data_IF_842720642703
#
_entry.id   IF_842720642703
#
_cell.length_a   1.000
_cell.length_b   1.000
_cell.length_c   1.000
_cell.angle_alpha   90.00
_cell.angle_beta   90.00
_cell.angle_gamma   90.00
#
_symmetry.space_group_name_H-M   'P 1'
#
loop_
_entity.id
_entity.type
_entity.pdbx_description
1 polymer ?
#
# COMPACT_ATOMS: atom_id res chain seq x y z
N UNK A 1 9.78 1.02 10.23
CA UNK A 1 8.83 2.00 10.84
C UNK A 1 7.88 2.44 11.09
N UNK A 2 6.56 1.67 9.87
CA UNK A 2 5.35 1.86 10.21
C UNK A 2 4.70 1.30 11.07
N UNK A 3 5.50 0.01 11.34
CA UNK A 3 4.23 -1.05 12.66
C UNK A 3 4.24 -0.57 13.96
N UNK A 4 5.49 -0.94 14.41
CA UNK A 4 5.94 0.20 15.36
C UNK A 4 5.20 1.45 16.02
N UNK A 5 4.91 2.47 14.87
CA UNK A 5 4.78 3.73 15.01
C UNK A 5 2.71 3.74 14.92
N UNK A 6 2.73 2.90 14.25
CA UNK A 6 0.90 2.87 13.88
C UNK A 6 0.36 2.69 15.35
N UNK A 7 -0.96 2.84 15.09
CA UNK A 7 -1.81 3.06 16.20
C UNK A 7 -2.55 1.54 16.35
N UNK A 8 -2.72 0.71 16.83
CA UNK A 8 -2.95 -0.52 17.14
C UNK A 8 -4.56 -0.63 18.38
N UNK A 9 -5.49 -0.94 17.55
CA UNK A 9 -6.41 -0.32 18.10
C UNK A 9 -6.68 -1.63 19.77
N UNK A 10 -6.16 -2.79 19.69
CA UNK A 10 -6.78 -3.80 20.77
C UNK A 10 -5.51 -2.77 21.83
N UNK A 11 -4.69 -2.02 21.70
CA UNK A 11 -4.01 -2.11 22.92
C UNK A 11 -4.22 -0.33 22.92
N UNK A 12 -5.04 0.11 21.95
CA UNK A 12 -5.05 1.77 22.19
C UNK A 12 -4.11 2.19 22.28
N UNK A 13 -2.88 1.96 21.58
CA UNK A 13 -1.36 2.97 21.96
C UNK A 13 -0.97 2.27 20.18
N UNK A 14 0.56 3.29 20.31
CA UNK A 14 1.32 2.37 19.15
C UNK A 14 2.11 1.21 19.92
N UNK A 15 2.73 0.47 19.41
CA UNK A 15 3.39 -0.24 20.29
C UNK A 15 5.22 0.38 20.71
N UNK A 16 5.16 1.45 20.05
CA UNK A 16 6.04 2.59 20.33
C UNK A 16 5.95 3.49 21.68
N UNK A 17 4.67 3.76 21.84
CA UNK A 17 4.09 4.55 22.74
C UNK A 17 3.85 3.66 23.97
N UNK A 18 3.79 2.31 23.94
CA UNK A 18 3.35 1.35 25.13
C UNK A 18 4.93 0.86 25.39
N UNK A 19 6.10 1.36 24.77
CA UNK A 19 7.11 0.42 24.99
C UNK A 19 8.29 1.50 25.80
N UNK A 20 7.36 3.11 25.38
CA UNK A 20 9.27 3.96 25.84
C UNK A 20 8.19 4.87 27.03
N UNK A 21 7.01 4.83 26.28
CA UNK A 21 5.70 5.83 27.42
C UNK A 21 6.02 7.24 26.98
N UNK A 22 6.77 7.69 25.89
CA UNK A 22 6.57 8.74 24.67
C UNK A 22 5.82 8.63 23.45
N UNK A 23 5.05 9.86 22.73
CA UNK A 23 4.74 9.82 21.76
C UNK A 23 5.36 9.27 20.43
N UNK A 24 4.57 8.71 19.69
CA UNK A 24 5.30 8.55 18.56
C UNK A 24 5.96 10.15 17.56
N UNK A 25 6.93 9.72 16.93
CA UNK A 25 7.31 11.35 16.03
C UNK A 25 7.39 10.34 14.84
N UNK A 26 6.13 10.71 13.49
CA UNK A 26 6.22 10.54 12.57
C UNK A 26 6.91 11.34 12.08
N UNK A 27 7.20 9.91 10.78
CA UNK A 27 8.78 10.60 9.83
C UNK A 27 8.53 12.44 9.09
N UNK A 28 7.40 12.30 8.95
CA UNK A 28 6.95 14.17 8.87
C UNK A 28 7.35 14.98 9.46
N UNK A 29 7.50 14.82 10.74
CA UNK A 29 8.13 15.93 11.87
C UNK A 29 9.60 16.02 11.61
N UNK A 30 10.47 15.39 10.80
CA UNK A 30 11.91 15.41 10.27
C UNK A 30 11.96 16.43 9.54
N UNK A 31 11.20 17.22 8.92
CA UNK A 31 11.44 18.26 8.25
C UNK A 31 11.28 19.30 9.11
N UNK A 32 11.41 19.73 10.28
CA UNK A 32 11.52 20.76 10.71
C UNK A 32 13.05 21.19 11.04
N UNK A 33 13.86 20.41 11.19
CA UNK A 33 15.22 20.96 11.19
C UNK A 33 16.45 20.85 10.03
N UNK A 34 15.85 22.05 9.29
CA UNK A 34 17.24 23.00 8.43
C UNK A 34 16.84 23.53 7.24
N UNK A 35 15.58 22.98 6.52
CA UNK A 35 15.20 23.67 5.29
C UNK A 35 13.66 23.96 4.78
N UNK A 36 13.04 24.74 5.43
CA UNK A 36 11.90 25.78 5.06
C UNK A 36 12.50 26.77 3.68
N UNK A 37 13.64 26.55 2.93
CA UNK A 37 14.18 27.20 1.74
C UNK A 37 13.28 27.25 0.63
N UNK A 38 12.19 27.72 0.48
CA UNK A 38 11.20 27.79 -0.69
C UNK A 38 11.37 26.51 -1.47
N UNK A 39 10.63 25.57 -1.59
CA UNK A 39 10.21 24.21 -2.43
C UNK A 39 9.81 25.10 -3.96
N UNK A 40 11.02 24.41 -4.26
CA UNK A 40 11.45 25.11 -5.88
C UNK A 40 9.99 24.72 -6.74
N UNK A 41 9.58 25.36 -7.65
CA UNK A 41 8.47 24.93 -8.09
C UNK A 41 8.26 23.60 -8.89
N UNK A 42 9.73 23.44 -9.82
CA UNK A 42 10.01 21.94 -10.43
C UNK A 42 9.96 21.36 -9.59
N UNK A 43 10.60 20.90 -8.59
CA UNK A 43 10.43 19.69 -7.30
C UNK A 43 8.71 19.35 -6.96
N UNK A 44 8.40 20.42 -6.55
CA UNK A 44 6.24 20.37 -6.83
C UNK A 44 6.05 19.81 -8.30
N UNK A 45 6.26 20.37 -9.71
CA UNK A 45 6.45 19.52 -10.12
C UNK A 45 6.33 17.97 -10.80
N UNK A 46 8.00 17.74 -10.38
CA UNK A 46 7.96 16.67 -10.49
C UNK A 46 7.51 15.49 -9.13
N UNK A 47 7.68 15.94 -8.60
CA UNK A 47 6.86 14.86 -7.30
C UNK A 47 5.46 14.85 -7.39
N UNK A 48 4.46 15.96 -7.97
CA UNK A 48 2.95 15.65 -8.27
C UNK A 48 3.06 14.52 -9.75
N UNK A 49 4.05 15.14 -10.56
CA UNK A 49 4.32 13.78 -11.87
C UNK A 49 4.38 12.45 -11.07
N UNK A 50 5.13 11.62 -10.28
CA UNK A 50 5.44 11.15 -9.45
C UNK A 50 4.09 10.48 -8.93
N UNK A 51 3.46 11.38 -8.51
CA UNK A 51 2.42 10.88 -7.01
C UNK A 51 1.24 10.53 -7.89
N UNK A 52 1.03 11.16 -9.54
CA UNK A 52 0.34 10.67 -11.00
C UNK A 52 0.62 9.18 -10.97
N UNK A 53 1.74 9.02 -11.06
CA UNK A 53 2.03 7.77 -11.66
C UNK A 53 2.24 6.97 -10.62
N UNK A 54 2.17 7.07 -9.65
CA UNK A 54 2.05 5.96 -8.36
C UNK A 54 0.49 5.87 -8.05
N UNK A 55 -0.23 6.86 -8.38
CA UNK A 55 -1.69 6.85 -8.60
C UNK A 55 -2.56 5.37 -9.42
N UNK A 56 -1.80 5.33 -10.99
CA UNK A 56 -2.37 4.84 -11.69
C UNK A 56 -1.72 3.50 -11.71
N UNK A 57 -0.90 3.25 -11.30
CA UNK A 57 0.05 1.72 -10.77
C UNK A 57 -0.68 1.50 -10.11
N UNK A 58 -0.90 1.74 -8.82
CA UNK A 58 -1.71 1.09 -7.65
C UNK A 58 -3.52 0.71 -8.43
N UNK A 59 -4.05 1.62 -8.91
CA UNK A 59 -5.50 1.64 -9.66
C UNK A 59 -5.31 -0.09 -10.75
N UNK A 60 -4.21 -0.03 -11.46
CA UNK A 60 -3.92 -1.34 -12.79
C UNK A 60 -3.72 -2.14 -11.53
N UNK A 61 -2.80 -1.99 -10.74
CA UNK A 61 -3.00 -3.72 -9.69
C UNK A 61 -4.08 -3.79 -9.04
N UNK A 62 -4.77 -2.65 -8.60
CA UNK A 62 -6.45 -3.38 -8.07
C UNK A 62 -7.02 -3.82 -8.70
N UNK A 63 -6.86 -2.92 -10.03
CA UNK A 63 -7.80 -3.66 -11.31
C UNK A 63 -8.07 -5.11 -11.78
N UNK A 64 -6.17 -5.62 -11.72
CA UNK A 64 -5.69 -6.75 -12.04
C UNK A 64 -6.12 -7.98 -11.03
N UNK A 65 -6.44 -7.29 -9.80
CA UNK A 65 -6.66 -8.62 -8.46
C UNK A 65 -8.06 -8.76 -8.54
N UNK A 66 -9.26 -7.63 -8.91
CA UNK A 66 -10.34 -7.73 -8.91
C UNK A 66 -10.69 -8.56 -10.45
N UNK A 67 -9.87 -8.54 -11.51
CA UNK A 67 -10.03 -8.99 -12.42
C UNK A 67 -9.85 -10.58 -12.08
N UNK A 68 -9.29 -11.41 -11.61
CA UNK A 68 -8.83 -12.37 -11.16
C UNK A 68 -9.66 -12.88 -10.35
N UNK A 69 -10.10 -11.86 -8.97
CA UNK A 69 -11.05 -12.57 -8.15
C UNK A 69 -12.41 -12.78 -9.10
N UNK A 70 -12.78 -11.55 -9.56
CA UNK A 70 -14.44 -11.85 -10.52
C UNK A 70 -14.44 -13.51 -11.57
N UNK A 71 -13.36 -12.88 -12.20
CA UNK A 71 -13.29 -14.58 -13.30
C UNK A 71 -13.17 -15.92 -12.44
N UNK A 72 -12.59 -16.09 -11.48
CA UNK A 72 -12.81 -17.08 -10.52
C UNK A 72 -13.96 -17.67 -9.91
N UNK A 73 -14.84 -16.31 -9.29
CA UNK A 73 -16.01 -16.65 -8.54
C UNK A 73 -17.25 -17.01 -9.47
N UNK A 74 -16.80 -17.04 -10.62
CA UNK A 74 -18.53 -18.00 -11.61
C UNK A 74 -17.92 -19.35 -11.59
N UNK A 75 -18.76 -20.52 -12.01
CA UNK A 75 -17.96 -22.23 -12.34
C UNK A 75 -17.35 -21.81 -13.94
N UNK A 76 -16.17 -21.75 -13.65
CA UNK A 76 -15.68 -22.24 -14.96
C UNK A 76 -16.24 -23.33 -16.13
N UNK A 77 -16.59 -22.60 -17.48
CA UNK A 77 -17.13 -23.61 -18.23
C UNK A 77 -15.80 -24.23 -19.10
N UNK A 78 -15.94 -25.67 -19.23
CA UNK A 78 -15.04 -25.81 -19.93
C UNK A 78 -15.11 -26.68 -20.97
N UNK A 79 -14.83 -26.94 -22.45
CA UNK A 79 -14.86 -27.68 -23.79
C UNK A 79 -13.88 -28.85 -23.29
N UNK A 80 -14.71 -29.92 -24.56
CA UNK A 80 -13.70 -31.19 -25.07
C UNK A 80 -12.66 -30.93 -25.77
N UNK A 81 -10.95 -30.84 -25.18
CA UNK A 81 -9.91 -31.00 -26.01
C UNK A 81 -9.12 -29.51 -24.99
N UNK A 82 -9.95 -28.85 -24.09
CA UNK A 82 -9.14 -28.25 -23.03
C UNK A 82 -8.15 -28.84 -22.49
N UNK A 83 -6.77 -27.94 -21.98
CA UNK A 83 -6.04 -28.67 -21.31
C UNK A 83 -6.01 -27.96 -19.92
N UNK A 84 -6.08 -28.72 -19.05
CA UNK A 84 -6.33 -28.23 -17.58
C UNK A 84 -5.26 -28.99 -16.52
N UNK A 85 -4.72 -28.00 -15.32
CA UNK A 85 -4.28 -28.44 -14.16
C UNK A 85 -5.33 -29.22 -13.24
N UNK A 86 -5.46 -30.29 -12.54
CA UNK A 86 -5.92 -31.01 -11.61
C UNK A 86 -4.86 -30.24 -10.14
N UNK A 87 -5.83 -29.80 -9.83
CA UNK A 87 -5.08 -29.33 -8.16
C UNK A 87 -4.96 -30.95 -7.25
N UNK A 88 -4.03 -31.66 -6.99
CA UNK A 88 -4.08 -32.88 -6.19
C UNK A 88 -4.02 -32.28 -4.77
N UNK A 89 -4.59 -32.35 -4.16
CA UNK A 89 -4.37 -32.10 -1.93
C UNK A 89 -4.72 -33.40 -1.56
N UNK A 90 -3.53 -33.65 -0.92
CA UNK A 90 -3.84 -34.66 0.08
C UNK A 90 -4.94 -34.71 0.94
#
# INVERSE_FOLDING_TARGET
FSYNNSYHSSVKSAPFEALYGRKCRMPIAWAEVGESKLIEPEIVQETTNKIVKIKERLKAARDRQKSYADKRRKPLDFSVSDKLLLKVSP
#
